data_IF_875258665258
#
_entry.id   IF_875258665258
#
_cell.length_a   1.000
_cell.length_b   1.000
_cell.length_c   1.000
_cell.angle_alpha   90.00
_cell.angle_beta   90.00
_cell.angle_gamma   90.00
#
_symmetry.space_group_name_H-M   'P 1'
#
loop_
_entity.id
_entity.type
_entity.pdbx_description
1 polymer ?
#
# COMPACT_ATOMS: atom_id res chain seq x y z
N UNK A 1 7.76 9.57 15.60
CA UNK A 1 7.09 9.27 14.54
C UNK A 1 5.97 8.66 14.55
N UNK A 2 5.00 9.02 13.82
CA UNK A 2 3.32 8.77 13.90
C UNK A 2 3.22 8.90 12.37
N UNK A 3 2.59 7.25 12.45
CA UNK A 3 1.47 7.38 11.40
C UNK A 3 0.16 6.84 11.31
N UNK A 4 -0.87 7.35 10.75
CA UNK A 4 -1.67 7.25 10.35
C UNK A 4 -2.44 6.67 8.93
N UNK A 5 -3.32 5.74 9.64
CA UNK A 5 -3.76 5.71 8.02
C UNK A 5 -5.79 5.56 8.03
N UNK A 6 -6.62 5.95 7.30
CA UNK A 6 -8.09 5.68 7.49
C UNK A 6 -8.31 5.27 5.97
N UNK A 7 -8.74 4.07 5.46
CA UNK A 7 -9.15 3.24 4.78
C UNK A 7 -11.33 3.66 4.70
N UNK A 8 -11.89 4.04 3.32
CA UNK A 8 -13.35 3.76 3.48
C UNK A 8 -13.43 3.06 2.25
N UNK A 9 -14.33 2.24 2.10
CA UNK A 9 -14.93 1.40 0.63
C UNK A 9 -15.86 0.61 0.96
N UNK A 10 -16.40 0.66 -0.36
CA UNK A 10 -17.39 0.13 -0.86
C UNK A 10 -17.06 -0.92 -1.80
N UNK A 11 -17.70 -2.30 -1.78
CA UNK A 11 -17.40 -3.48 -3.08
C UNK A 11 -18.69 -4.10 -3.05
N UNK A 12 -19.15 -4.01 -4.34
CA UNK A 12 -20.53 -5.02 -4.77
C UNK A 12 -19.72 -6.32 -5.13
N UNK A 13 -20.22 -7.72 -4.23
CA UNK A 13 -19.76 -8.93 -5.05
C UNK A 13 -21.10 -9.38 -6.20
N UNK A 14 -20.79 -9.85 -7.65
CA UNK A 14 -21.24 -10.23 -8.15
C UNK A 14 -21.68 -11.92 -8.52
N UNK A 15 -22.19 -13.07 -8.13
CA UNK A 15 -21.86 -14.15 -8.94
C UNK A 15 -22.17 -14.62 -10.43
N UNK A 16 -21.39 -15.31 -11.17
CA UNK A 16 -21.22 -15.35 -12.62
C UNK A 16 -22.19 -16.69 -12.74
N UNK A 17 -22.66 -16.44 -13.48
CA UNK A 17 -23.77 -18.10 -14.02
C UNK A 17 -22.78 -18.77 -14.93
N UNK A 18 -22.69 -19.82 -14.54
CA UNK A 18 -21.86 -20.97 -15.51
C UNK A 18 -20.18 -20.02 -16.12
N UNK A 19 -19.48 -19.76 -14.87
CA UNK A 19 -18.29 -18.97 -14.87
C UNK A 19 -17.41 -20.07 -15.42
N UNK A 20 -16.68 -19.70 -16.64
CA UNK A 20 -15.25 -20.79 -17.35
C UNK A 20 -14.17 -20.22 -16.41
N UNK A 21 -13.68 -19.18 -15.81
CA UNK A 21 -12.49 -18.75 -15.07
C UNK A 21 -12.56 -18.86 -13.64
N UNK A 22 -13.53 -17.48 -13.70
CA UNK A 22 -13.79 -17.13 -11.81
C UNK A 22 -15.40 -16.75 -11.68
N UNK A 23 -15.25 -17.35 -10.81
CA UNK A 23 -16.98 -17.68 -9.78
C UNK A 23 -17.73 -16.47 -9.08
N UNK A 24 -16.84 -15.38 -9.31
CA UNK A 24 -17.33 -13.97 -8.83
C UNK A 24 -16.50 -12.81 -8.99
N UNK A 25 -17.12 -11.62 -9.30
CA UNK A 25 -16.51 -10.40 -10.09
C UNK A 25 -16.89 -9.42 -8.48
N UNK A 26 -16.34 -8.40 -7.96
CA UNK A 26 -16.24 -7.78 -6.77
C UNK A 26 -15.53 -6.60 -7.40
N UNK A 27 -16.37 -5.46 -8.37
CA UNK A 27 -16.02 -4.03 -8.19
C UNK A 27 -15.97 -3.56 -7.17
N UNK A 28 -14.77 -2.38 -6.42
CA UNK A 28 -14.82 -1.88 -5.58
C UNK A 28 -14.08 -0.15 -5.55
N UNK A 29 -14.80 0.39 -5.38
CA UNK A 29 -13.85 1.92 -4.70
C UNK A 29 -13.82 1.95 -2.88
N UNK A 30 -12.22 2.95 -3.15
CA UNK A 30 -11.92 3.09 -2.11
C UNK A 30 -11.30 4.19 -1.72
N UNK A 31 -11.17 4.95 -0.53
CA UNK A 31 -11.05 6.08 -0.08
C UNK A 31 -9.64 5.64 0.69
N UNK A 32 -8.43 6.38 0.96
CA UNK A 32 -7.57 6.21 1.57
C UNK A 32 -6.62 6.94 1.98
N UNK A 33 -6.57 7.09 3.15
CA UNK A 33 -6.09 8.69 4.02
C UNK A 33 -4.90 8.51 4.24
N UNK A 34 -3.49 8.42 4.01
CA UNK A 34 -2.41 7.98 4.34
C UNK A 34 -2.01 9.77 5.09
N UNK A 35 -1.33 9.54 6.59
CA UNK A 35 -0.33 10.69 7.06
C UNK A 35 0.21 10.29 8.12
N UNK A 36 1.79 10.65 7.17
CA UNK A 36 3.10 10.44 8.15
C UNK A 36 3.69 11.11 8.41
N UNK A 37 4.20 11.14 9.85
CA UNK A 37 4.65 12.35 10.45
C UNK A 37 6.38 11.67 11.09
N UNK A 38 7.04 12.95 10.32
CA UNK A 38 8.86 12.47 10.64
C UNK A 38 9.35 13.17 11.65
N UNK A 39 9.69 12.94 12.71
CA UNK A 39 9.90 14.12 13.66
C UNK A 39 11.40 14.47 13.53
N UNK A 40 12.25 15.95 14.02
CA UNK A 40 13.61 16.20 13.93
C UNK A 40 14.30 15.12 14.05
N UNK A 41 15.55 15.13 13.54
CA UNK A 41 16.95 14.32 13.98
C UNK A 41 17.97 14.88 13.15
N UNK A 42 19.09 14.77 13.69
CA UNK A 42 20.36 14.92 13.66
C UNK A 42 21.31 14.13 13.16
N UNK A 43 21.83 13.86 12.48
CA UNK A 43 23.69 13.35 12.29
C UNK A 43 24.47 13.81 13.49
N UNK A 44 25.00 12.33 14.16
CA UNK A 44 26.17 12.34 15.16
C UNK A 44 27.27 12.60 15.03
N UNK A 45 27.50 13.00 13.64
CA UNK A 45 28.91 13.48 12.87
C UNK A 45 29.70 15.18 13.24
N UNK A 46 30.68 15.13 12.89
CA UNK A 46 31.60 16.86 12.70
C UNK A 46 30.74 17.68 11.67
N UNK A 47 30.62 16.96 10.34
CA UNK A 47 29.80 17.55 9.51
C UNK A 47 28.44 16.87 8.98
N UNK A 48 28.02 16.85 10.21
CA UNK A 48 25.97 16.41 10.59
C UNK A 48 25.02 17.33 9.88
N UNK A 49 24.08 16.66 9.53
CA UNK A 49 22.82 17.82 9.16
C UNK A 49 22.05 17.51 10.18
N UNK A 50 21.35 18.70 10.32
CA UNK A 50 20.17 18.90 11.37
C UNK A 50 18.79 18.92 10.55
N UNK A 51 17.77 18.28 10.45
CA UNK A 51 16.94 17.72 9.60
C UNK A 51 15.68 18.04 10.64
N UNK A 52 14.83 19.32 10.33
CA UNK A 52 13.35 19.40 11.18
C UNK A 52 12.30 18.57 10.33
N UNK A 53 11.65 18.65 11.75
CA UNK A 53 10.27 17.77 11.37
C UNK A 53 9.45 18.09 10.22
N UNK A 54 9.17 16.64 9.42
CA UNK A 54 8.33 16.70 8.39
C UNK A 54 6.82 15.98 8.05
N UNK A 55 6.08 16.26 7.33
CA UNK A 55 4.86 15.70 6.69
C UNK A 55 4.37 15.27 5.61
N UNK A 56 3.97 13.95 5.70
CA UNK A 56 3.52 13.45 4.27
C UNK A 56 1.91 13.28 4.37
N UNK A 57 1.08 13.77 3.81
CA UNK A 57 -0.02 13.77 3.63
C UNK A 57 -0.75 12.71 2.09
N UNK A 58 -1.58 11.90 2.27
CA UNK A 58 -1.57 11.83 0.77
C UNK A 58 -3.17 10.70 0.87
N UNK A 59 -4.21 11.27 -0.14
CA UNK A 59 -5.52 10.87 -0.41
C UNK A 59 -5.38 10.91 -1.53
N UNK A 60 -5.76 9.35 -1.75
CA UNK A 60 -6.24 8.05 -2.76
C UNK A 60 -7.40 7.56 -3.04
N UNK A 61 -7.42 7.55 -4.60
CA UNK A 61 -8.78 6.50 -4.45
C UNK A 61 -9.00 5.37 -5.37
N UNK A 62 -8.26 4.13 -4.77
CA UNK A 62 -8.33 2.74 -5.43
C UNK A 62 -9.02 2.41 -6.26
N UNK A 63 -9.76 1.90 -7.67
CA UNK A 63 -10.54 1.95 -7.95
C UNK A 63 -10.39 0.62 -8.64
N UNK A 64 -11.14 -0.48 -8.51
CA UNK A 64 -10.63 -1.47 -8.98
C UNK A 64 -12.25 -2.44 -8.90
N UNK A 65 -11.79 -4.11 -9.65
CA UNK A 65 -12.36 -4.88 -9.44
C UNK A 65 -11.22 -6.22 -8.75
N UNK A 66 -11.95 -6.76 -8.25
CA UNK A 66 -11.39 -7.98 -7.58
C UNK A 66 -12.15 -9.38 -8.20
N UNK A 67 -11.49 -10.69 -8.79
CA UNK A 67 -12.09 -11.98 -9.39
C UNK A 67 -11.72 -13.01 -8.50
N UNK A 68 -12.89 -13.75 -8.20
CA UNK A 68 -12.55 -15.06 -7.40
C UNK A 68 -13.19 -16.29 -7.55
N UNK A 69 -12.34 -17.14 -7.45
CA UNK A 69 -12.69 -19.03 -7.50
C UNK A 69 -12.54 -19.57 -6.44
N UNK A 70 -13.67 -20.27 -6.14
CA UNK A 70 -13.58 -21.61 -5.11
C UNK A 70 -13.06 -22.48 -5.91
N UNK A 71 -12.64 -23.17 -5.26
CA UNK A 71 -13.15 -25.17 -5.49
C UNK A 71 -13.61 -25.94 -4.96
N UNK A 72 -14.22 -26.72 -6.16
CA UNK A 72 -16.00 -27.08 -5.40
C UNK A 72 -15.95 -27.82 -4.04
N UNK A 73 -14.64 -28.10 -3.45
CA UNK A 73 -15.02 -28.63 -1.97
C UNK A 73 -14.46 -27.09 -0.95
N UNK A 74 -14.62 -25.99 -1.43
CA UNK A 74 -14.06 -24.63 -1.18
C UNK A 74 -12.93 -24.82 -0.18
N UNK A 75 -11.83 -25.86 -0.51
CA UNK A 75 -10.38 -26.23 0.34
C UNK A 75 -9.84 -25.21 -0.25
N UNK A 76 -9.67 -24.73 -1.59
CA UNK A 76 -8.96 -23.50 -1.80
C UNK A 76 -9.63 -22.31 -2.86
N UNK A 77 -9.35 -21.52 -2.56
CA UNK A 77 -9.53 -20.40 -3.19
C UNK A 77 -8.73 -19.60 -4.01
N UNK A 78 -8.48 -18.85 -5.29
CA UNK A 78 -7.57 -18.03 -6.05
C UNK A 78 -8.28 -17.12 -5.94
N UNK A 79 -7.92 -15.32 -5.80
CA UNK A 79 -8.31 -14.25 -6.54
C UNK A 79 -7.62 -13.20 -7.06
N UNK A 80 -7.58 -12.67 -7.97
CA UNK A 80 -6.83 -11.66 -8.78
C UNK A 80 -7.76 -9.86 -8.86
N UNK A 81 -6.77 -9.45 -7.83
CA UNK A 81 -7.46 -7.79 -7.62
C UNK A 81 -6.57 -6.96 -8.97
N UNK A 82 -7.27 -6.34 -9.82
CA UNK A 82 -6.76 -5.27 -10.67
C UNK A 82 -7.64 -3.86 -10.48
N UNK A 83 -6.75 -2.78 -9.72
CA UNK A 83 -6.86 -1.63 -9.80
C UNK A 83 -5.82 -0.21 -10.11
N UNK A 84 -6.65 0.72 -10.26
CA UNK A 84 -6.30 1.86 -10.73
C UNK A 84 -6.36 2.77 -9.06
N UNK A 85 -5.25 3.05 -8.74
CA UNK A 85 -5.20 4.30 -7.53
C UNK A 85 -4.76 5.66 -8.13
N UNK A 86 -5.38 6.67 -8.26
CA UNK A 86 -5.10 8.22 -8.37
C UNK A 86 -4.72 8.73 -7.25
N UNK A 87 -3.64 9.54 -6.58
CA UNK A 87 -3.64 10.50 -5.55
C UNK A 87 -4.39 12.11 -5.63
N UNK A 88 -6.01 11.81 -5.12
CA UNK A 88 -6.36 12.78 -4.94
C UNK A 88 -6.07 14.29 -4.37
N UNK A 89 -5.45 13.90 -3.49
CA UNK A 89 -4.44 15.62 -2.51
C UNK A 89 -3.43 14.24 -2.60
N UNK A 90 -1.76 14.94 -2.17
CA UNK A 90 -0.52 14.44 -2.19
C UNK A 90 0.03 16.26 -1.92
N UNK A 91 0.38 16.35 -0.37
CA UNK A 91 1.27 17.17 0.33
C UNK A 91 2.69 16.28 0.37
N UNK A 92 3.49 17.07 -0.17
CA UNK A 92 5.41 15.86 -0.35
C UNK A 92 5.45 16.25 1.17
N UNK A 93 6.83 15.83 1.69
CA UNK A 93 7.40 16.38 2.83
C UNK A 93 8.77 17.20 2.32
N UNK A 94 8.62 18.32 2.60
CA UNK A 94 9.60 19.57 2.65
C UNK A 94 10.35 19.62 4.01
N UNK A 95 11.61 19.31 4.66
CA UNK A 95 12.01 19.87 5.81
C UNK A 95 13.38 21.05 5.48
N UNK A 96 13.66 21.71 6.55
CA UNK A 96 14.67 22.75 6.50
C UNK A 96 15.62 21.51 7.22
N UNK A 97 16.87 21.80 6.37
CA UNK A 97 18.05 21.29 6.65
C UNK A 97 19.03 22.21 6.97
N UNK A 98 20.07 21.97 7.92
CA UNK A 98 21.16 23.02 8.37
C UNK A 98 22.27 21.82 8.95
N UNK A 99 23.54 22.89 8.70
CA UNK A 99 24.68 22.06 8.28
C UNK A 99 25.17 22.54 10.09
N UNK A 100 25.51 21.34 11.06
CA UNK A 100 26.02 21.50 12.34
C UNK A 100 26.92 22.56 12.99
N UNK A 101 27.57 22.48 11.44
CA UNK A 101 29.23 23.57 11.71
C UNK A 101 28.48 25.05 11.52
N UNK A 102 27.61 24.72 10.73
CA UNK A 102 26.81 26.67 10.64
C UNK A 102 25.75 26.58 10.24
N UNK A 103 24.95 26.30 11.49
CA UNK A 103 23.80 26.09 11.60
C UNK A 103 22.49 27.40 11.25
N UNK A 104 23.50 28.85 11.70
CA UNK A 104 22.23 29.75 10.75
C UNK A 104 22.51 30.40 9.48
N UNK A 105 23.82 30.32 9.16
CA UNK A 105 24.03 30.42 7.27
C UNK A 105 23.97 29.35 6.37
N UNK A 106 24.41 28.06 6.89
CA UNK A 106 24.31 27.00 5.94
C UNK A 106 23.10 26.74 6.19
N UNK A 107 21.80 27.00 5.69
CA UNK A 107 20.31 26.40 5.63
C UNK A 107 19.94 26.15 4.59
N UNK A 108 19.33 25.37 3.87
CA UNK A 108 18.38 24.97 2.58
C UNK A 108 17.08 24.21 2.73
N UNK A 109 16.23 23.92 1.92
CA UNK A 109 15.40 23.11 2.05
C UNK A 109 15.17 22.03 1.25
N UNK A 110 15.64 20.37 1.95
CA UNK A 110 15.42 19.42 1.45
C UNK A 110 14.24 19.04 1.14
N UNK A 111 13.71 18.65 -0.26
CA UNK A 111 12.08 17.89 -0.72
C UNK A 111 12.63 16.50 -0.55
N UNK A 112 11.47 15.74 -0.51
CA UNK A 112 10.95 14.27 -0.16
C UNK A 112 11.34 14.13 -1.90
N UNK A 113 11.40 13.13 -2.31
CA UNK A 113 10.98 12.13 -3.91
C UNK A 113 9.80 12.39 -4.48
N UNK A 114 8.90 13.66 -4.99
CA UNK A 114 7.95 13.49 -5.49
C UNK A 114 7.13 11.60 -6.31
N UNK A 115 6.49 10.79 -5.84
CA UNK A 115 6.21 9.92 -6.22
C UNK A 115 4.80 10.77 -7.38
N UNK A 116 4.77 9.53 -8.56
CA UNK A 116 3.67 9.89 -9.26
C UNK A 116 2.06 9.50 -8.76
N UNK A 117 1.57 10.49 -9.18
CA UNK A 117 0.22 10.63 -8.52
C UNK A 117 -0.56 9.55 -8.80
N UNK A 118 -0.54 8.35 -10.15
CA UNK A 118 -1.55 7.65 -10.43
C UNK A 118 -0.28 6.23 -10.31
N UNK A 119 -1.09 5.45 -9.40
CA UNK A 119 -0.95 4.08 -9.69
C UNK A 119 -1.55 2.37 -9.65
N UNK A 120 -1.36 1.75 -10.71
CA UNK A 120 -2.02 0.61 -10.72
C UNK A 120 -1.27 -0.32 -9.98
N UNK A 121 -2.20 -1.22 -9.78
CA UNK A 121 -2.21 -2.11 -8.82
C UNK A 121 -2.76 -3.69 -8.94
N UNK A 122 -2.03 -4.54 -9.33
CA UNK A 122 -2.27 -6.03 -9.65
C UNK A 122 -1.94 -6.94 -8.45
N UNK A 123 -2.86 -7.39 -7.99
CA UNK A 123 -2.60 -8.57 -6.56
C UNK A 123 -3.45 -9.67 -7.26
N UNK A 124 -2.72 -11.23 -6.63
CA UNK A 124 -2.90 -12.17 -6.83
C UNK A 124 -2.70 -12.98 -5.27
N UNK A 125 -3.66 -13.33 -5.12
CA UNK A 125 -3.99 -14.41 -3.88
C UNK A 125 -4.34 -15.95 -3.99
N UNK A 126 -4.03 -16.73 -3.20
CA UNK A 126 -4.36 -17.75 -2.71
C UNK A 126 -4.45 -18.29 -1.90
N UNK A 127 -5.91 -19.46 -1.73
CA UNK A 127 -6.05 -19.74 -0.10
C UNK A 127 -6.33 -21.15 -0.30
N UNK A 128 -5.70 -22.08 1.06
CA UNK A 128 -5.60 -23.41 0.52
C UNK A 128 -5.83 -24.16 2.10
N UNK A 129 -6.55 -24.91 2.71
CA UNK A 129 -7.08 -25.51 3.45
C UNK A 129 -6.32 -27.01 3.23
N UNK A 130 -5.32 -27.19 4.23
CA UNK A 130 -4.74 -28.42 3.98
C UNK A 130 -5.46 -29.44 4.93
N UNK A 131 -6.09 -29.00 5.64
CA UNK A 131 -7.13 -30.29 6.92
C UNK A 131 -7.99 -29.06 7.26
N UNK A 132 -9.12 -29.21 8.16
CA UNK A 132 -10.07 -28.09 9.00
C UNK A 132 -9.06 -26.86 9.94
N UNK A 133 -8.04 -27.89 10.47
CA UNK A 133 -7.36 -26.99 11.40
C UNK A 133 -6.17 -26.08 10.87
N UNK A 134 -5.57 -26.39 9.98
CA UNK A 134 -4.65 -26.34 8.98
C UNK A 134 -4.79 -25.17 7.29
N UNK A 135 -4.85 -23.81 7.44
CA UNK A 135 -4.60 -23.46 6.12
C UNK A 135 -3.43 -22.49 5.92
N UNK A 136 -3.09 -22.70 4.87
CA UNK A 136 -1.86 -21.94 4.12
C UNK A 136 -2.64 -20.83 3.22
N UNK A 137 -2.08 -19.43 3.19
CA UNK A 137 -2.52 -18.58 2.00
C UNK A 137 -1.19 -18.00 1.87
N UNK A 138 -0.89 -17.70 0.32
CA UNK A 138 -0.09 -16.69 -0.49
C UNK A 138 -0.66 -15.45 -0.45
N UNK A 139 -0.66 -14.44 -0.68
CA UNK A 139 -0.87 -13.46 -1.51
C UNK A 139 0.54 -12.47 -2.16
N UNK A 140 0.55 -12.19 -3.63
CA UNK A 140 1.48 -11.63 -4.49
C UNK A 140 1.02 -10.15 -4.24
N UNK A 141 1.26 -8.69 -4.30
CA UNK A 141 0.75 -7.32 -4.69
C UNK A 141 2.18 -6.70 -5.56
N UNK A 142 1.62 -6.45 -6.81
CA UNK A 142 2.30 -5.22 -7.59
C UNK A 142 1.46 -4.24 -7.40
N UNK A 143 2.49 -2.69 -7.38
CA UNK A 143 2.24 -1.63 -7.53
C UNK A 143 2.96 -0.63 -8.34
N UNK A 144 2.55 -0.07 -9.73
CA UNK A 144 3.08 0.59 -10.69
C UNK A 144 2.96 1.58 -10.75
N UNK A 145 3.85 2.66 -10.00
CA UNK A 145 3.56 3.84 -9.94
C UNK A 145 4.81 4.53 -11.20
N UNK A 146 4.66 5.88 -12.29
CA UNK A 146 5.15 6.45 -12.80
C UNK A 146 6.75 6.22 -12.59
N UNK A 147 6.78 6.48 -11.12
CA UNK A 147 8.20 7.01 -10.49
C UNK A 147 8.82 5.60 -9.76
N UNK A 148 8.03 4.70 -9.70
CA UNK A 148 8.60 3.84 -8.29
C UNK A 148 7.95 1.99 -8.70
N UNK A 149 8.26 1.57 -8.18
CA UNK A 149 7.74 0.12 -8.55
C UNK A 149 8.01 -0.84 -7.32
N UNK A 150 6.84 -1.23 -6.56
CA UNK A 150 7.02 -2.15 -5.48
C UNK A 150 6.30 -3.04 -5.98
N UNK A 151 7.29 -4.37 -4.84
CA UNK A 151 6.60 -5.70 -4.76
C UNK A 151 6.81 -6.16 -3.44
N UNK A 152 5.23 -7.17 -3.05
CA UNK A 152 5.20 -7.82 -2.04
C UNK A 152 4.94 -9.02 -2.36
N UNK A 153 5.20 -9.59 -1.39
CA UNK A 153 4.74 -11.25 -1.35
C UNK A 153 4.86 -11.60 0.26
N UNK A 154 3.76 -12.08 0.70
CA UNK A 154 3.26 -12.59 1.84
C UNK A 154 2.93 -14.14 1.51
N UNK A 155 3.17 -14.75 2.66
CA UNK A 155 3.19 -15.94 2.68
C UNK A 155 3.09 -16.22 4.16
N UNK A 156 1.82 -17.44 4.72
CA UNK A 156 1.67 -17.29 6.21
C UNK A 156 0.92 -18.89 6.12
N UNK A 157 0.14 -19.48 7.48
CA UNK A 157 -0.38 -19.82 7.56
C UNK A 157 -1.37 -19.62 8.87
N UNK A 158 -2.22 -20.61 9.03
CA UNK A 158 -3.44 -20.26 9.99
C UNK A 158 -3.25 -21.34 10.75
N UNK A 159 -3.37 -22.19 12.01
CA UNK A 159 -4.10 -23.05 12.59
C UNK A 159 -4.74 -22.80 14.19
N UNK A 160 -5.85 -23.53 13.92
CA UNK A 160 -7.07 -23.77 14.66
C UNK A 160 -6.98 -24.72 15.83
N UNK A 161 -6.46 -24.53 17.28
CA UNK A 161 -6.90 -25.44 18.27
C UNK A 161 -8.31 -25.90 19.23
#
# INVERSE_FOLDING_TARGET
NDCFGLEFGGAVPVDLNNPWLFDTYTPFAKLQLIYAHQGDFKENTEQGRIFDSSSLTNLALPIGMKFERFAKNHDASFNVVLAYSPDIARSNPDCTTAMISDPVSAIWTTRATNLARNAFIAQAGNHFSITPRCEIFSQFGFELRGSARTYNIDLGSKIQF
#
